data_IF_763986739764
#
_entry.id   IF_763986739764
#
_cell.length_a   1.000
_cell.length_b   1.000
_cell.length_c   1.000
_cell.angle_alpha   90.00
_cell.angle_beta   90.00
_cell.angle_gamma   90.00
#
_symmetry.space_group_name_H-M   'P 1'
#
loop_
_entity.id
_entity.type
_entity.pdbx_description
1 polymer ?
#
# COMPACT_ATOMS: atom_id res chain seq x y z
N UNK A 1 9.18 11.13 14.99
CA UNK A 1 9.68 9.71 15.59
C UNK A 1 9.69 8.43 14.41
N UNK A 2 8.69 8.49 13.14
CA UNK A 2 8.91 7.87 12.25
C UNK A 2 10.02 7.84 11.30
N UNK A 3 9.92 9.16 10.92
CA UNK A 3 11.46 9.19 10.11
C UNK A 3 12.91 8.62 10.81
N UNK A 4 12.61 8.81 12.53
CA UNK A 4 14.22 8.69 13.20
C UNK A 4 14.05 6.77 13.39
N UNK A 5 12.80 6.22 13.00
CA UNK A 5 13.11 4.65 13.45
C UNK A 5 13.47 4.36 12.03
N UNK A 6 12.94 4.98 10.57
CA UNK A 6 12.89 4.53 9.53
C UNK A 6 14.80 4.60 9.42
N UNK A 7 15.54 5.77 9.81
CA UNK A 7 16.43 5.61 9.17
C UNK A 7 17.65 5.21 10.23
N UNK A 8 17.02 4.74 11.62
CA UNK A 8 17.47 3.53 12.41
C UNK A 8 17.67 2.20 11.81
N UNK A 9 16.16 2.05 11.70
CA UNK A 9 16.24 0.66 11.74
C UNK A 9 15.26 -0.20 10.22
N UNK A 10 14.87 1.12 9.15
CA UNK A 10 14.60 0.55 7.94
C UNK A 10 13.15 0.93 8.03
N UNK A 11 12.51 0.43 9.32
CA UNK A 11 10.78 0.46 9.56
C UNK A 11 10.22 1.27 10.34
N UNK A 12 9.13 1.76 10.64
CA UNK A 12 8.54 1.91 11.60
C UNK A 12 7.11 1.32 11.51
N UNK A 13 6.82 0.65 12.76
CA UNK A 13 4.68 0.72 12.95
C UNK A 13 4.42 1.25 14.39
N UNK A 14 3.79 2.04 14.00
CA UNK A 14 2.56 3.22 14.64
C UNK A 14 1.56 3.35 14.12
N UNK A 15 0.91 4.31 15.01
CA UNK A 15 -0.44 4.22 14.64
C UNK A 15 -0.82 6.27 14.09
N UNK A 16 -0.87 6.45 13.26
CA UNK A 16 -0.80 7.66 12.36
C UNK A 16 -2.12 8.58 13.11
N UNK A 17 -1.45 9.32 13.65
CA UNK A 17 -2.04 10.10 14.70
C UNK A 17 -2.60 11.13 13.50
N UNK A 18 -3.89 11.40 12.80
CA UNK A 18 -4.51 12.60 12.22
C UNK A 18 -5.58 12.83 12.23
N UNK A 19 -6.11 14.73 12.62
CA UNK A 19 -7.76 14.20 11.89
C UNK A 19 -8.25 13.93 10.67
N UNK A 20 -9.47 13.25 11.24
CA UNK A 20 -10.08 12.39 10.21
C UNK A 20 -11.63 13.25 10.17
N UNK A 21 -12.06 14.11 9.41
CA UNK A 21 -13.68 14.38 9.54
C UNK A 21 -14.43 13.34 9.20
N UNK A 22 -15.34 13.09 9.95
CA UNK A 22 -16.68 11.90 9.40
C UNK A 22 -16.58 11.92 7.81
N UNK A 23 -16.94 12.60 7.49
CA UNK A 23 -17.54 12.82 5.80
C UNK A 23 -16.02 11.87 4.82
N UNK A 24 -14.90 12.83 5.13
CA UNK A 24 -13.98 12.35 4.91
C UNK A 24 -13.41 10.38 4.77
N UNK A 25 -13.93 9.84 6.04
CA UNK A 25 -13.74 8.78 6.43
C UNK A 25 -14.73 8.25 5.83
N UNK A 26 -16.10 8.20 5.50
CA UNK A 26 -17.30 8.01 5.04
C UNK A 26 -16.75 7.85 3.16
N UNK A 27 -16.25 8.61 3.13
CA UNK A 27 -15.78 8.84 1.42
C UNK A 27 -14.92 7.42 1.38
N UNK A 28 -13.78 7.59 1.79
CA UNK A 28 -12.77 6.85 1.95
C UNK A 28 -13.28 5.06 1.80
N UNK A 29 -14.30 5.02 2.80
CA UNK A 29 -15.15 3.72 3.11
C UNK A 29 -16.21 3.26 1.62
N UNK A 30 -16.76 4.31 1.10
CA UNK A 30 -17.59 4.22 0.14
C UNK A 30 -16.50 3.88 -1.34
N UNK A 31 -15.28 4.34 -1.32
CA UNK A 31 -14.31 3.74 -2.11
C UNK A 31 -14.00 2.53 -2.12
N UNK A 32 -13.46 1.98 -0.63
CA UNK A 32 -13.39 0.76 -0.87
C UNK A 32 -14.46 -0.18 -1.30
N UNK A 33 -15.70 0.31 -0.82
CA UNK A 33 -17.05 -0.81 -0.49
C UNK A 33 -17.17 -0.67 -3.04
N UNK A 34 -16.51 0.48 -3.21
CA UNK A 34 -16.54 0.35 -4.98
C UNK A 34 -15.56 -0.18 -6.16
N UNK A 35 -14.11 -0.88 -5.39
CA UNK A 35 -13.06 -1.32 -5.25
C UNK A 35 -12.85 -2.37 -6.61
N UNK A 36 -12.86 -2.29 -7.97
CA UNK A 36 -13.01 -3.21 -8.63
C UNK A 36 -11.98 -4.62 -8.67
N UNK A 37 -12.26 -5.90 -8.74
CA UNK A 37 -11.34 -7.05 -9.00
C UNK A 37 -10.45 -6.72 -9.29
N UNK A 38 -9.04 -6.93 -8.70
CA UNK A 38 -7.57 -6.77 -9.40
C UNK A 38 -7.45 -8.02 -10.70
N UNK A 39 -7.38 -7.59 -11.62
CA UNK A 39 -7.11 -8.68 -13.07
C UNK A 39 -5.79 -9.07 -12.53
N UNK A 40 -5.01 -8.89 -11.63
CA UNK A 40 -3.31 -8.94 -11.70
C UNK A 40 -3.21 -10.18 -10.56
N UNK A 41 -4.61 -10.20 -10.23
CA UNK A 41 -4.21 -11.37 -8.71
C UNK A 41 -4.94 -12.47 -9.73
N UNK A 42 -4.84 -13.56 -8.32
CA UNK A 42 -4.66 -15.20 -9.26
C UNK A 42 -6.15 -15.36 -9.17
N UNK A 43 -6.05 -16.51 -10.00
CA UNK A 43 -7.87 -16.56 -10.39
C UNK A 43 -8.81 -16.71 -9.06
N UNK A 44 -8.19 -17.16 -7.88
CA UNK A 44 -8.58 -17.76 -6.60
C UNK A 44 -8.62 -16.40 -5.63
N UNK A 45 -8.18 -15.70 -5.73
CA UNK A 45 -7.46 -14.66 -5.12
C UNK A 45 -9.20 -13.39 -4.63
N UNK A 46 -9.84 -13.48 -3.68
CA UNK A 46 -10.51 -12.38 -3.80
C UNK A 46 -9.70 -11.03 -3.53
N UNK A 47 -9.05 -10.51 -4.25
CA UNK A 47 -8.42 -9.11 -4.23
C UNK A 47 -9.19 -7.98 -5.03
N UNK A 48 -9.29 -7.10 -4.32
CA UNK A 48 -9.95 -5.73 -5.04
C UNK A 48 -8.83 -4.54 -5.25
N UNK A 49 -9.00 -3.78 -5.70
CA UNK A 49 -7.91 -2.59 -6.05
C UNK A 49 -8.31 -1.10 -6.97
N UNK A 50 -7.94 -0.42 -6.43
CA UNK A 50 -7.83 1.03 -7.46
C UNK A 50 -6.22 1.50 -6.89
N UNK A 51 -6.20 2.44 -8.37
CA UNK A 51 -5.10 3.03 -8.05
C UNK A 51 -4.95 4.31 -8.60
N UNK A 52 -4.00 5.10 -7.95
CA UNK A 52 -3.67 6.88 -8.55
C UNK A 52 -2.26 7.06 -8.22
N UNK A 53 -1.66 7.96 -9.49
CA UNK A 53 -0.43 8.20 -9.04
C UNK A 53 -0.55 9.93 -9.31
N UNK A 54 0.21 10.44 -8.76
CA UNK A 54 0.49 11.73 -8.56
C UNK A 54 2.06 12.59 -8.55
N UNK A 55 2.47 14.09 -8.60
CA UNK A 55 3.10 14.19 -8.64
C UNK A 55 3.20 15.48 -7.16
N UNK A 56 4.57 15.27 -6.59
CA UNK A 56 4.49 16.42 -5.27
C UNK A 56 5.59 16.91 -5.63
N UNK A 57 5.61 18.65 -5.74
CA UNK A 57 6.10 19.12 -5.55
C UNK A 57 7.19 19.93 -4.47
N UNK A 58 8.32 19.05 -3.88
CA UNK A 58 9.35 18.92 -2.86
C UNK A 58 9.51 20.39 -2.41
N UNK A 59 9.44 21.17 -3.12
CA UNK A 59 10.04 23.03 -3.06
C UNK A 59 9.31 23.53 -2.55
N UNK A 60 7.82 23.32 -2.84
CA UNK A 60 6.60 24.48 -1.99
C UNK A 60 7.03 24.38 -0.68
N UNK A 61 6.64 25.23 0.17
CA UNK A 61 6.36 25.25 1.47
C UNK A 61 5.73 24.73 2.08
N UNK A 62 4.45 24.43 1.22
CA UNK A 62 3.04 23.42 0.73
C UNK A 62 3.30 22.74 -0.12
N UNK A 63 3.43 21.54 0.33
CA UNK A 63 3.54 20.26 -0.86
C UNK A 63 2.24 20.48 -1.63
N UNK A 64 2.35 20.65 -3.07
CA UNK A 64 1.32 20.26 -3.78
C UNK A 64 1.25 19.27 -4.49
N UNK A 65 -0.07 18.45 -5.07
CA UNK A 65 -0.42 17.34 -5.18
C UNK A 65 -0.88 17.42 -6.34
N UNK A 66 -0.43 17.02 -8.26
CA UNK A 66 -1.15 16.99 -9.39
C UNK A 66 -1.33 15.51 -9.58
N UNK A 67 -2.63 15.18 -9.77
CA UNK A 67 -2.70 14.11 -9.76
C UNK A 67 -2.41 13.58 -11.45
N UNK A 68 -2.12 12.43 -11.66
CA UNK A 68 -1.83 12.64 -13.27
C UNK A 68 -2.74 11.75 -14.13
N UNK A 69 -3.05 12.00 -15.09
CA UNK A 69 -4.04 12.30 -16.18
C UNK A 69 -4.24 10.42 -15.81
N UNK A 70 -5.51 10.43 -15.98
CA UNK A 70 -5.92 8.90 -16.51
C UNK A 70 -6.01 8.57 -18.16
N UNK A 71 -6.01 7.07 -18.27
CA UNK A 71 -6.35 6.88 -20.22
C UNK A 71 -7.77 6.20 -19.60
N UNK A 72 -8.46 6.08 -20.36
CA UNK A 72 -10.02 5.57 -20.92
C UNK A 72 -9.84 4.36 -21.50
N UNK A 73 -10.20 2.84 -21.37
CA UNK A 73 -10.63 2.03 -21.66
C UNK A 73 -11.74 2.25 -22.79
N UNK A 74 -11.94 1.04 -23.76
CA UNK A 74 -13.44 1.06 -24.76
C UNK A 74 -14.79 1.09 -23.48
N UNK A 75 -14.86 0.89 -22.18
CA UNK A 75 -16.11 0.79 -21.68
C UNK A 75 -16.24 2.33 -20.98
N UNK A 76 -15.29 2.65 -21.31
CA UNK A 76 -15.49 4.67 -20.51
C UNK A 76 -14.78 4.25 -19.60
N UNK A 77 -13.94 3.12 -19.08
CA UNK A 77 -13.78 3.02 -17.38
C UNK A 77 -12.42 3.75 -17.31
N UNK A 78 -12.03 4.77 -16.09
CA UNK A 78 -11.13 5.43 -16.13
C UNK A 78 -9.71 4.54 -15.34
N UNK A 79 -8.73 4.33 -16.18
CA UNK A 79 -7.61 3.41 -15.60
C UNK A 79 -6.33 4.48 -15.39
N UNK A 80 -5.76 4.06 -14.36
CA UNK A 80 -4.04 4.41 -14.27
C UNK A 80 -2.84 3.31 -14.32
N UNK A 81 -2.22 4.03 -14.82
CA UNK A 81 -0.80 3.31 -15.29
C UNK A 81 0.10 3.02 -14.04
N UNK A 82 0.61 1.93 -13.39
CA UNK A 82 1.06 1.40 -12.49
C UNK A 82 2.80 0.90 -13.31
N UNK A 83 4.12 1.01 -13.31
CA UNK A 83 5.13 0.76 -13.58
C UNK A 83 5.85 0.03 -12.27
N UNK A 84 5.69 -1.60 -12.42
CA UNK A 84 6.63 -1.99 -11.20
C UNK A 84 8.06 -1.99 -11.79
N UNK A 85 8.29 -1.71 -12.83
CA UNK A 85 9.43 -2.11 -13.47
C UNK A 85 9.66 -3.75 -13.23
N UNK A 86 11.10 -4.04 -13.01
CA UNK A 86 11.58 -5.24 -13.00
C UNK A 86 11.24 -6.18 -11.95
N UNK A 87 10.29 -5.17 -10.60
CA UNK A 87 10.52 -6.27 -9.25
C UNK A 87 9.31 -7.10 -9.02
N UNK A 88 8.54 -7.22 -10.05
CA UNK A 88 7.98 -8.44 -10.12
C UNK A 88 8.13 -9.31 -11.36
N UNK A 89 8.48 -10.51 -11.20
CA UNK A 89 9.20 -11.50 -12.44
C UNK A 89 7.90 -12.08 -13.16
N UNK A 90 6.45 -11.58 -12.53
CA UNK A 90 5.23 -12.34 -13.17
C UNK A 90 5.09 -11.53 -14.54
N UNK A 91 5.12 -9.55 -14.61
CA UNK A 91 4.24 -9.03 -15.62
C UNK A 91 5.39 -8.31 -16.13
N UNK A 92 6.02 -7.93 -17.12
CA UNK A 92 7.10 -7.04 -17.39
C UNK A 92 6.48 -5.83 -18.36
N UNK A 93 5.43 -5.90 -18.08
CA UNK A 93 4.75 -4.17 -18.91
C UNK A 93 4.39 -4.06 -17.40
N UNK A 94 3.76 -2.05 -17.99
CA UNK A 94 2.74 -1.17 -17.33
C UNK A 94 1.18 -2.15 -17.02
N UNK A 95 0.90 -1.82 -15.85
CA UNK A 95 -0.13 -2.44 -15.30
C UNK A 95 -1.12 -1.15 -15.21
N UNK A 96 -2.77 -1.78 -15.75
CA UNK A 96 -3.34 -0.65 -15.25
C UNK A 96 -4.64 -0.86 -14.63
N UNK A 97 -4.63 -0.41 -13.58
CA UNK A 97 -5.47 -0.65 -12.47
C UNK A 97 -7.03 0.54 -12.85
N UNK A 98 -8.32 0.22 -12.22
CA UNK A 98 -9.14 1.17 -12.23
C UNK A 98 -8.60 2.54 -11.27
N UNK A 99 -8.82 3.60 -11.81
CA UNK A 99 -8.04 4.69 -11.26
C UNK A 99 -9.32 5.17 -10.26
N UNK A 100 -8.55 5.50 -9.62
CA UNK A 100 -9.22 6.53 -8.07
C UNK A 100 -10.07 7.52 -8.46
N UNK A 101 -10.90 7.39 -7.65
CA UNK A 101 -12.13 8.42 -8.02
C UNK A 101 -11.85 9.74 -7.88
N UNK A 102 -12.71 10.65 -8.91
CA UNK A 102 -12.38 12.14 -8.41
C UNK A 102 -12.44 12.87 -7.23
N UNK A 103 -13.52 11.87 -6.32
CA UNK A 103 -13.97 11.96 -4.62
C UNK A 103 -12.87 11.98 -4.09
N UNK A 104 -12.21 10.65 -4.15
CA UNK A 104 -10.76 10.22 -3.11
C UNK A 104 -9.44 11.72 -3.55
N UNK A 105 -9.29 11.45 -4.93
CA UNK A 105 -8.80 12.00 -5.27
C UNK A 105 -8.45 13.72 -4.49
N UNK A 106 -9.43 14.27 -4.41
CA UNK A 106 -10.27 15.70 -3.91
C UNK A 106 -9.90 15.35 -2.40
N UNK A 107 -10.46 14.34 -1.47
CA UNK A 107 -10.47 14.05 -0.21
C UNK A 107 -9.29 14.90 0.63
N UNK A 108 -9.52 15.55 1.25
CA UNK A 108 -8.29 16.17 2.29
C UNK A 108 -7.75 15.38 2.83
N UNK A 109 -8.49 14.25 4.03
CA UNK A 109 -7.61 13.48 4.75
C UNK A 109 -6.78 12.80 4.15
N UNK A 110 -6.84 11.76 2.85
CA UNK A 110 -6.40 11.32 2.05
C UNK A 110 -4.97 11.98 1.32
N UNK A 111 -5.10 13.68 1.45
CA UNK A 111 -4.24 14.57 0.90
C UNK A 111 -3.22 14.78 1.83
N UNK A 112 -3.66 14.52 3.22
CA UNK A 112 -3.21 15.07 4.69
C UNK A 112 -2.29 13.69 5.00
N UNK A 113 -2.76 12.52 5.18
CA UNK A 113 -1.72 10.77 4.90
C UNK A 113 -0.76 11.05 4.07
N UNK A 114 -0.87 11.66 2.49
CA UNK A 114 0.57 11.63 1.86
C UNK A 114 1.04 12.80 2.16
N UNK A 115 1.05 13.76 3.02
CA UNK A 115 1.49 14.97 3.01
C UNK A 115 2.37 14.62 4.53
N UNK A 116 2.13 13.77 5.49
CA UNK A 116 2.75 13.39 6.17
C UNK A 116 3.67 11.96 6.13
N UNK A 117 3.07 11.13 5.43
CA UNK A 117 4.49 10.58 5.07
C UNK A 117 5.24 10.85 4.41
N UNK A 118 5.29 12.00 3.25
CA UNK A 118 6.57 12.28 3.03
C UNK A 118 7.10 13.02 3.88
N UNK A 119 6.55 14.08 4.96
CA UNK A 119 7.30 14.39 5.58
C UNK A 119 7.91 13.70 6.45
N UNK A 120 7.75 12.56 6.42
CA UNK A 120 8.68 11.60 7.19
C UNK A 120 10.12 10.53 6.41
N UNK A 121 9.72 10.60 5.03
CA UNK A 121 10.64 10.61 4.32
C UNK A 121 11.65 11.15 4.68
N UNK A 122 13.19 10.73 4.25
CA UNK A 122 14.68 11.31 4.07
C UNK A 122 15.11 11.22 2.65
N UNK A 123 16.31 12.15 2.18
CA UNK A 123 16.56 12.39 0.78
C UNK A 123 15.59 12.88 0.11
N UNK A 124 13.90 12.31 -0.09
CA UNK A 124 13.40 13.02 -0.85
C UNK A 124 12.96 14.44 -1.15
N UNK A 125 12.89 15.21 0.14
CA UNK A 125 12.76 16.57 0.40
C UNK A 125 13.44 17.58 -0.39
N UNK A 126 15.06 17.26 -0.22
CA UNK A 126 15.51 17.93 -0.94
C UNK A 126 16.34 18.01 -2.38
N UNK A 127 15.26 16.94 -2.87
CA UNK A 127 15.21 16.05 -4.21
C UNK A 127 14.94 17.74 -5.37
N UNK A 128 15.50 17.64 -6.71
CA UNK A 128 15.49 19.10 -6.93
C UNK A 128 14.54 18.96 -8.10
N UNK A 129 14.00 17.33 -8.74
CA UNK A 129 12.92 17.17 -8.72
C UNK A 129 11.19 17.01 -8.34
N UNK A 130 10.62 16.46 -9.05
CA UNK A 130 9.14 16.03 -8.20
C UNK A 130 9.11 14.62 -7.67
N UNK A 131 8.38 14.83 -7.11
CA UNK A 131 8.49 13.68 -6.54
C UNK A 131 7.09 12.34 -6.81
N UNK A 132 7.06 11.40 -7.75
CA UNK A 132 6.44 10.54 -8.09
C UNK A 132 5.53 9.87 -6.38
N UNK A 133 4.05 9.74 -7.07
CA UNK A 133 3.50 9.02 -5.67
C UNK A 133 2.92 8.19 -6.30
N UNK A 134 2.52 6.85 -5.51
CA UNK A 134 1.77 5.78 -6.33
C UNK A 134 0.76 5.73 -4.82
N UNK A 135 -0.45 5.86 -5.08
CA UNK A 135 -1.37 5.68 -4.05
C UNK A 135 -2.34 4.58 -4.75
N UNK A 136 -2.58 2.87 -3.62
CA UNK A 136 -2.74 2.05 -3.40
C UNK A 136 -4.32 2.10 -2.53
N UNK A 137 -5.27 1.60 -3.37
CA UNK A 137 -6.78 1.23 -2.06
C UNK A 137 -6.89 -0.11 -2.68
N UNK A 138 -6.66 -1.33 -1.38
CA UNK A 138 -6.52 -2.55 -1.72
C UNK A 138 -7.17 -2.81 -0.58
N UNK A 139 -8.12 -3.86 -1.50
CA UNK A 139 -8.76 -4.74 0.08
C UNK A 139 -8.90 -6.40 -0.22
N UNK A 140 -8.65 -6.78 0.52
CA UNK A 140 -8.43 -8.69 0.47
C UNK A 140 -9.85 -9.28 1.03
N UNK A 141 -11.05 -9.93 0.62
CA UNK A 141 -11.15 -10.97 1.09
C UNK A 141 -11.13 -12.20 0.94
N UNK A 142 -11.55 -13.02 2.07
CA UNK A 142 -11.70 -14.51 2.38
C UNK A 142 -13.16 -14.86 2.84
N UNK A 143 -13.83 -15.67 1.79
CA UNK A 143 -15.01 -16.15 2.07
C UNK A 143 -15.26 -17.80 2.38
N UNK A 144 -13.65 -18.30 1.64
CA UNK A 144 -13.47 -19.76 1.99
C UNK A 144 -11.97 -19.94 2.32
N UNK A 145 -11.78 -20.41 3.13
CA UNK A 145 -10.46 -20.91 3.85
C UNK A 145 -9.72 -21.62 3.10
N UNK A 146 -10.27 -22.92 1.79
CA UNK A 146 -9.70 -22.91 0.89
C UNK A 146 -8.90 -22.32 -0.37
N UNK A 147 -9.43 -21.02 0.02
CA UNK A 147 -9.27 -20.07 -0.84
C UNK A 147 -8.75 -18.76 0.31
N UNK A 148 -7.29 -18.71 0.71
CA UNK A 148 -7.02 -17.60 1.51
C UNK A 148 -6.69 -16.21 0.71
N UNK A 149 -7.40 -15.15 1.40
CA UNK A 149 -6.60 -14.01 0.80
C UNK A 149 -5.13 -13.67 0.73
N UNK A 150 -4.83 -13.75 -0.17
CA UNK A 150 -3.59 -13.33 -0.66
C UNK A 150 -3.06 -12.29 -1.43
N UNK A 151 -1.74 -11.36 -0.63
CA UNK A 151 -0.77 -10.48 -1.27
C UNK A 151 -0.35 -10.95 -2.40
N UNK A 152 0.02 -9.93 -3.34
CA UNK A 152 0.96 -10.66 -4.40
C UNK A 152 2.44 -9.63 -3.81
N UNK A 153 3.49 -10.19 -3.63
CA UNK A 153 4.22 -11.40 -4.10
C UNK A 153 3.94 -11.96 -2.63
N UNK A 154 3.46 -13.77 -2.58
CA UNK A 154 3.27 -13.74 -1.40
C UNK A 154 4.50 -14.67 -0.72
N UNK A 155 5.62 -13.55 -0.88
CA UNK A 155 6.90 -14.07 0.03
C UNK A 155 7.25 -12.38 0.86
N UNK A 156 8.59 -12.51 1.01
CA UNK A 156 9.30 -11.44 1.55
C UNK A 156 9.80 -10.38 0.47
N UNK A 157 9.21 -9.85 0.12
CA UNK A 157 9.76 -8.51 -0.78
C UNK A 157 10.06 -7.04 -0.28
N UNK A 158 10.69 -6.62 -1.55
CA UNK A 158 10.74 -5.06 -1.68
C UNK A 158 9.91 -4.83 -3.05
N UNK A 159 9.42 -3.70 -2.38
CA UNK A 159 8.16 -2.80 -3.32
C UNK A 159 9.01 -2.26 -4.60
N UNK A 160 10.21 -1.46 -4.24
CA UNK A 160 11.36 -1.33 -5.34
C UNK A 160 10.76 0.30 -5.45
N UNK A 161 10.28 0.99 -4.57
CA UNK A 161 9.93 2.51 -4.51
C UNK A 161 10.82 2.76 -3.06
N UNK A 162 11.37 3.64 -2.79
CA UNK A 162 12.55 4.14 -1.82
C UNK A 162 11.65 4.05 -0.33
N UNK A 163 10.16 4.06 -0.34
CA UNK A 163 9.58 4.42 0.91
C UNK A 163 8.43 3.90 0.10
N UNK A 164 7.93 3.29 1.46
CA UNK A 164 6.00 2.22 1.07
C UNK A 164 5.41 2.56 2.66
N UNK A 165 4.61 3.43 2.74
CA UNK A 165 3.47 3.44 3.96
C UNK A 165 2.59 2.84 3.19
N UNK A 166 1.99 1.88 4.69
CA UNK A 166 0.58 1.23 4.74
C UNK A 166 -0.06 1.59 5.76
N UNK A 167 -1.26 2.00 5.71
CA UNK A 167 -2.40 2.36 6.92
C UNK A 167 -4.22 1.51 6.43
N UNK A 168 -3.97 0.84 8.06
CA UNK A 168 -5.33 -0.07 7.66
C UNK A 168 -6.35 1.16 7.71
N UNK A 169 -7.36 0.83 6.82
CA UNK A 169 -8.57 1.92 6.99
C UNK A 169 -8.94 0.44 7.50
N UNK A 170 -9.75 -0.36 7.49
CA UNK A 170 -11.10 -1.30 7.93
C UNK A 170 -10.38 -2.75 8.01
N UNK A 171 -10.70 -3.58 9.18
CA UNK A 171 -10.40 -5.35 9.10
C UNK A 171 -11.83 -5.98 9.95
N UNK A 172 -12.63 -6.57 9.62
CA UNK A 172 -13.08 -7.47 10.30
C UNK A 172 -12.81 -8.24 11.26
N UNK A 173 -13.89 -8.20 12.25
CA UNK A 173 -13.52 -8.95 13.49
C UNK A 173 -12.88 -10.75 13.33
N UNK A 174 -14.17 -10.89 12.34
CA UNK A 174 -14.12 -12.29 11.52
C UNK A 174 -12.28 -13.07 11.21
N UNK A 175 -11.49 -11.46 10.76
CA UNK A 175 -10.40 -12.15 10.25
C UNK A 175 -9.37 -12.28 11.17
N UNK A 176 -8.79 -13.86 10.38
CA UNK A 176 -7.51 -14.13 10.99
C UNK A 176 -6.64 -13.85 10.28
N UNK A 177 -5.33 -14.07 10.54
CA UNK A 177 -4.25 -14.11 9.50
C UNK A 177 -3.90 -12.33 9.36
N UNK A 178 -3.23 -11.99 8.33
CA UNK A 178 -2.98 -10.47 7.40
C UNK A 178 -1.97 -10.02 8.98
N UNK A 179 -1.07 -10.77 9.11
CA UNK A 179 0.29 -10.33 10.01
C UNK A 179 0.86 -10.18 9.31
N UNK A 180 1.78 -8.62 9.75
CA UNK A 180 2.86 -8.28 8.37
C UNK A 180 4.12 -9.01 9.45
N UNK A 181 5.18 -8.89 8.45
CA UNK A 181 6.41 -9.12 9.10
C UNK A 181 7.47 -8.29 8.23
N UNK A 182 8.92 -8.02 9.03
CA UNK A 182 10.10 -7.25 8.76
C UNK A 182 10.76 -8.01 8.66
N UNK A 183 11.42 -8.30 7.38
CA UNK A 183 12.55 -9.48 7.18
C UNK A 183 14.14 -8.51 7.20
N UNK A 184 14.97 -8.62 7.42
CA UNK A 184 16.14 -8.29 6.52
C UNK A 184 16.42 -8.46 5.02
N UNK A 185 16.95 -7.98 4.13
CA UNK A 185 16.87 -7.85 2.96
C UNK A 185 17.81 -9.07 2.35
N UNK A 186 18.26 -9.86 3.11
CA UNK A 186 18.34 -11.45 2.87
C UNK A 186 17.22 -12.33 2.65
N UNK A 187 16.24 -11.74 3.31
CA UNK A 187 14.55 -12.71 3.39
C UNK A 187 14.13 -12.49 1.91
N UNK A 188 14.92 -11.51 1.23
CA UNK A 188 13.75 -11.34 0.00
C UNK A 188 13.33 -12.74 -1.03
N UNK A 189 12.53 -12.95 -1.68
CA UNK A 189 12.26 -13.64 -2.40
C UNK A 189 11.84 -15.31 -1.91
N UNK A 190 12.26 -15.29 -0.39
CA UNK A 190 11.61 -16.39 0.35
C UNK A 190 10.48 -16.57 0.95
N UNK A 191 9.57 -17.46 1.10
CA UNK A 191 8.52 -17.65 2.00
C UNK A 191 8.95 -17.78 3.54
N UNK A 192 7.96 -17.32 4.04
CA UNK A 192 8.01 -17.37 5.80
C UNK A 192 8.77 -18.28 6.49
N UNK A 193 7.97 -19.60 6.11
CA UNK A 193 9.29 -21.04 6.58
C UNK A 193 10.44 -21.33 5.65
N UNK A 194 11.11 -20.57 4.83
CA UNK A 194 11.98 -20.64 4.36
C UNK A 194 13.25 -19.43 5.06
N UNK A 195 12.31 -18.71 5.59
CA UNK A 195 13.48 -17.63 6.54
C UNK A 195 13.68 -18.08 7.78
N UNK A 196 14.99 -17.98 8.37
CA UNK A 196 15.15 -17.88 9.99
C UNK A 196 14.92 -17.16 10.62
N UNK A 197 14.45 -17.42 12.02
CA UNK A 197 13.97 -16.33 13.19
C UNK A 197 14.05 -15.37 13.06
N UNK A 198 16.00 -15.42 13.18
CA UNK A 198 16.97 -14.46 13.39
C UNK A 198 16.71 -13.17 12.18
N UNK A 199 16.59 -13.62 11.52
CA UNK A 199 16.37 -12.84 9.86
C UNK A 199 14.58 -12.00 9.77
N UNK A 200 14.16 -12.81 10.71
CA UNK A 200 12.72 -11.42 10.91
C UNK A 200 12.95 -10.75 12.30
N UNK A 201 13.09 -9.56 11.82
CA UNK A 201 13.06 -8.46 12.81
C UNK A 201 12.20 -7.13 13.41
N UNK A 202 10.71 -7.71 12.95
CA UNK A 202 9.45 -7.37 13.54
C UNK A 202 8.21 -8.53 13.33
N UNK A 203 7.17 -8.58 13.84
CA UNK A 203 5.91 -9.14 13.80
C UNK A 203 5.02 -8.69 14.48
N UNK A 204 3.85 -8.05 13.70
CA UNK A 204 2.56 -7.42 14.09
C UNK A 204 1.79 -7.26 13.15
N UNK A 205 0.54 -7.06 13.79
CA UNK A 205 -1.13 -7.79 13.29
C UNK A 205 -1.38 -5.40 13.32
N UNK A 206 -2.17 -4.89 12.13
CA UNK A 206 -3.08 -3.68 12.10
C UNK A 206 -4.58 -4.09 12.66
N UNK A 207 -4.67 -3.21 13.66
CA UNK A 207 -6.26 -3.52 14.12
C UNK A 207 -6.99 -2.78 14.09
N UNK A 208 -6.64 -1.38 14.09
CA UNK A 208 -6.99 -0.18 14.26
C UNK A 208 -7.31 0.45 13.11
N UNK A 209 -7.87 1.38 13.00
CA UNK A 209 -8.38 2.46 11.86
C UNK A 209 -6.63 3.29 12.09
N UNK A 210 -6.03 3.64 11.23
CA UNK A 210 -4.78 4.26 10.80
C UNK A 210 -3.68 3.14 11.45
N UNK A 211 -3.81 1.71 12.17
CA UNK A 211 -2.68 1.27 12.48
C UNK A 211 -1.57 1.42 11.17
N UNK A 212 -0.60 1.38 11.35
CA UNK A 212 0.24 1.66 10.32
C UNK A 212 1.86 1.21 10.47
N UNK A 213 2.64 1.16 8.92
CA UNK A 213 4.22 0.77 8.90
C UNK A 213 4.37 1.48 7.46
N UNK A 214 5.95 1.90 8.18
CA UNK A 214 6.68 2.29 6.72
C UNK A 214 7.78 1.50 6.79
N UNK A 215 8.41 1.40 5.41
CA UNK A 215 9.40 0.40 5.13
C UNK A 215 10.35 1.92 4.78
N UNK A 216 11.74 1.86 4.73
CA UNK A 216 12.51 1.84 3.83
C UNK A 216 13.05 1.33 3.06
N UNK A 217 12.66 0.92 1.43
CA UNK A 217 12.67 -0.56 0.74
C UNK A 217 14.53 -0.97 0.67
N UNK A 218 15.16 -0.01 0.40
CA UNK A 218 16.68 -0.94 0.25
C UNK A 218 16.96 -1.17 1.87
N UNK A 219 16.55 -0.83 2.95
CA UNK A 219 17.10 -1.44 4.43
C UNK A 219 16.67 -2.53 4.57
N UNK A 220 15.29 -3.14 4.64
CA UNK A 220 14.36 -4.19 5.37
C UNK A 220 13.98 -4.98 3.67
N UNK A 221 13.31 -6.28 3.96
CA UNK A 221 12.28 -6.87 3.28
C UNK A 221 10.91 -7.00 4.03
N UNK A 222 10.01 -7.13 3.29
CA UNK A 222 8.53 -7.33 4.31
C UNK A 222 7.73 -8.55 3.59
N UNK A 223 6.78 -8.67 4.52
CA UNK A 223 5.85 -9.77 3.83
C UNK A 223 4.33 -9.78 4.69
N UNK A 224 3.55 -10.24 4.12
CA UNK A 224 2.01 -10.17 5.04
C UNK A 224 1.51 -11.57 4.76
N UNK A 225 1.33 -12.35 6.11
CA UNK A 225 0.49 -13.25 5.57
C UNK A 225 -0.62 -13.57 4.82
N UNK A 226 -1.40 -14.59 4.54
CA UNK A 226 -2.89 -14.61 4.58
C UNK A 226 -3.29 -14.53 5.17
N UNK A 227 -5.09 -13.76 4.82
CA UNK A 227 -5.91 -13.48 5.85
C UNK A 227 -7.03 -14.80 5.59
N UNK A 228 -7.67 -14.87 6.86
CA UNK A 228 -8.10 -16.13 6.90
C UNK A 228 -9.75 -16.00 7.68
N UNK A 229 -10.84 -16.69 7.16
CA UNK A 229 -12.22 -16.26 7.81
C UNK A 229 -11.94 -17.06 9.13
N UNK A 230 -12.62 -16.82 10.22
CA UNK A 230 -12.47 -17.20 11.70
C UNK A 230 -13.83 -18.18 11.41
N UNK A 231 -13.21 -19.67 11.63
CA UNK A 231 -14.52 -20.96 11.90
C UNK A 231 -15.43 -20.44 12.54
N UNK A 232 -16.76 -20.90 12.12
CA UNK A 232 -18.05 -20.98 12.65
C UNK A 232 -18.36 -19.19 12.45
N UNK A 233 -17.55 -18.08 12.04
CA UNK A 233 -18.15 -17.03 11.99
C UNK A 233 -19.21 -16.29 10.69
N UNK A 234 -19.76 -15.54 11.12
CA UNK A 234 -20.51 -15.09 9.87
C UNK A 234 -20.01 -14.12 8.75
N UNK A 235 -20.18 -13.89 7.73
CA UNK A 235 -20.12 -12.93 6.30
C UNK A 235 -18.78 -13.55 5.90
N UNK A 236 -18.13 -12.56 5.48
CA UNK A 236 -16.64 -12.42 4.73
C UNK A 236 -15.76 -11.98 5.55
N UNK A 237 -14.61 -12.68 5.95
CA UNK A 237 -13.36 -12.02 6.14
C UNK A 237 -12.64 -10.46 5.37
N UNK A 238 -12.07 -9.80 5.82
CA UNK A 238 -12.24 -8.55 4.36
C UNK A 238 -10.61 -7.71 5.46
N UNK A 239 -9.73 -7.47 4.89
CA UNK A 239 -8.85 -6.23 4.75
C UNK A 239 -8.44 -5.36 4.00
N UNK A 240 -8.80 -3.88 4.86
CA UNK A 240 -8.73 -2.97 3.69
C UNK A 240 -7.75 -1.73 3.78
N UNK A 241 -6.77 -1.75 3.43
CA UNK A 241 -5.35 -1.17 3.51
C UNK A 241 -5.20 0.03 2.26
N UNK A 242 -4.44 1.03 2.64
CA UNK A 242 -4.01 1.99 1.83
C UNK A 242 -2.52 1.96 1.84
N UNK A 243 -1.70 1.96 0.16
CA UNK A 243 -0.70 1.80 0.13
C UNK A 243 -0.11 3.36 -0.51
N UNK A 244 1.03 3.67 -0.25
CA UNK A 244 1.73 5.14 -0.34
C UNK A 244 3.02 5.30 -0.72
N UNK A 245 3.47 4.80 -2.06
CA UNK A 245 4.67 4.77 -2.16
C UNK A 245 5.47 6.23 -2.77
N UNK A 246 6.52 6.39 -2.54
CA UNK A 246 7.22 7.68 -3.11
C UNK A 246 8.39 7.28 -3.88
N UNK A 247 8.54 7.46 -5.57
CA UNK A 247 10.13 7.50 -6.12
C UNK A 247 10.18 9.01 -6.61
N UNK A 248 11.39 9.13 -7.26
CA UNK A 248 12.27 10.21 -7.59
C UNK A 248 11.73 9.51 -8.94
N UNK A 249 11.52 11.10 -9.73
CA UNK A 249 11.39 11.03 -10.78
C UNK A 249 12.74 11.39 -11.31
N UNK A 250 13.03 11.43 -12.80
CA UNK A 250 13.99 11.04 -13.62
C UNK A 250 14.13 11.58 -14.81
N UNK A 251 14.99 12.71 -15.09
CA UNK A 251 14.97 13.21 -16.29
C UNK A 251 15.76 12.02 -17.73
N UNK A 252 15.09 11.84 -18.34
CA UNK A 252 15.60 10.89 -19.33
C UNK A 252 16.75 11.70 -20.47
N UNK A 253 18.24 11.77 -20.79
CA UNK A 253 19.04 12.88 -21.12
C UNK A 253 19.49 11.98 -22.26
#
# INVERSE_FOLDING_TARGET
MVKEQLVKHGFANYHLDIDCEKKEKEEISAEFNMLALDNYAPENVARFRRYGSALLLPWFNEPEILWIPTIQDENGNHLSGYDQGNNNPEHGNMRYFHSLSKNIKNNHFLKKIIINNFNDTFNLKTHYLPIYIGVHFIKIECSDNTKPGISSPNCFHQDGEPFTFAHLISRKENTAGGINFIGKVSAKNKRLEEVDKQEILNEFTLHEFLDSFAVCDEAVSHYVSPIYKIKDSNGKAERCIILIDYSKTKQDI
#
